data_IF_336115730999
#
_entry.id   IF_336115730999
#
_cell.length_a   1.000
_cell.length_b   1.000
_cell.length_c   1.000
_cell.angle_alpha   90.00
_cell.angle_beta   90.00
_cell.angle_gamma   90.00
#
_symmetry.space_group_name_H-M   'P 1'
#
loop_
_entity.id
_entity.type
_entity.pdbx_description
1 polymer ?
#
# COMPACT_ATOMS: atom_id res chain seq x y z
N UNK A 1 -22.65 -17.62 -37.82
CA UNK A 1 -22.09 -17.58 -36.15
C UNK A 1 -20.38 -17.04 -35.71
N UNK A 2 -19.78 -17.63 -36.57
CA UNK A 2 -18.37 -17.68 -36.56
C UNK A 2 -17.64 -16.64 -36.80
N UNK A 3 -18.22 -16.35 -37.73
CA UNK A 3 -17.39 -14.84 -38.73
C UNK A 3 -18.03 -13.67 -38.03
N UNK A 4 -18.99 -13.66 -37.33
CA UNK A 4 -19.17 -12.80 -36.50
C UNK A 4 -18.43 -12.03 -35.18
N UNK A 5 -17.98 -13.35 -34.57
CA UNK A 5 -16.97 -13.53 -33.57
C UNK A 5 -15.29 -13.26 -33.98
N UNK A 6 -14.94 -13.29 -35.38
CA UNK A 6 -13.64 -13.23 -35.73
C UNK A 6 -13.67 -11.51 -36.36
N UNK A 7 -14.81 -11.14 -36.53
CA UNK A 7 -14.94 -9.82 -36.41
C UNK A 7 -15.09 -8.61 -35.99
N UNK A 8 -15.74 -9.28 -34.39
CA UNK A 8 -15.82 -8.41 -33.53
C UNK A 8 -13.80 -8.64 -32.63
N UNK A 9 -13.57 -9.74 -32.83
CA UNK A 9 -12.71 -9.96 -32.31
C UNK A 9 -10.94 -9.34 -33.12
N UNK A 10 -11.78 -9.39 -34.39
CA UNK A 10 -10.45 -8.57 -34.79
C UNK A 10 -10.70 -6.95 -34.70
N UNK A 11 -11.89 -6.43 -34.78
CA UNK A 11 -12.42 -5.26 -34.37
C UNK A 11 -11.59 -4.64 -32.92
N UNK A 12 -11.96 -5.58 -31.81
CA UNK A 12 -10.95 -5.40 -30.52
C UNK A 12 -9.69 -5.01 -30.68
N UNK A 13 -9.31 -6.16 -31.48
CA UNK A 13 -7.50 -5.62 -31.82
C UNK A 13 -7.37 -4.85 -32.65
N UNK A 14 -8.38 -4.18 -33.60
CA UNK A 14 -7.78 -2.97 -34.31
C UNK A 14 -8.04 -1.99 -33.32
N UNK A 15 -9.07 -1.54 -32.51
CA UNK A 15 -9.18 -0.62 -31.27
C UNK A 15 -7.87 -0.89 -30.22
N UNK A 16 -8.11 -2.19 -30.48
CA UNK A 16 -6.79 -2.23 -28.76
C UNK A 16 -5.30 -1.73 -29.21
N UNK A 17 -5.07 -1.89 -30.74
CA UNK A 17 -4.34 -1.71 -31.55
C UNK A 17 -3.81 0.43 -31.80
N UNK A 18 -5.00 0.91 -31.97
CA UNK A 18 -5.26 2.10 -31.89
C UNK A 18 -5.03 3.30 -30.73
N UNK A 19 -5.85 1.97 -29.37
CA UNK A 19 -5.25 2.30 -28.34
C UNK A 19 -3.95 2.48 -28.14
N UNK A 20 -2.90 1.96 -28.63
CA UNK A 20 -1.55 1.83 -28.36
C UNK A 20 -0.36 2.80 -29.26
N UNK A 21 -1.03 3.55 -30.23
CA UNK A 21 -0.54 4.33 -30.95
C UNK A 21 -0.69 6.10 -31.00
N UNK A 22 -1.33 5.98 -29.61
CA UNK A 22 -1.23 8.16 -29.72
C UNK A 22 -0.02 8.88 -29.01
N UNK A 23 1.24 8.99 -29.65
CA UNK A 23 2.24 9.31 -28.94
C UNK A 23 2.00 10.37 -27.44
N UNK A 24 0.62 10.89 -27.38
CA UNK A 24 0.57 12.10 -26.64
C UNK A 24 -0.52 10.47 -25.31
N UNK A 25 -0.91 9.73 -25.72
CA UNK A 25 -1.09 9.04 -25.22
C UNK A 25 -0.28 8.10 -24.16
N UNK A 26 0.83 7.71 -24.90
CA UNK A 26 1.89 6.82 -24.39
C UNK A 26 3.05 7.68 -23.61
N UNK A 27 2.91 8.81 -23.52
CA UNK A 27 4.10 10.05 -22.60
C UNK A 27 2.71 9.97 -21.62
N UNK A 28 1.61 9.96 -21.56
CA UNK A 28 0.65 10.41 -20.37
C UNK A 28 0.86 9.20 -19.45
N UNK A 29 0.72 7.70 -20.14
CA UNK A 29 0.90 6.28 -19.73
C UNK A 29 2.26 6.20 -18.77
N UNK A 30 3.35 6.77 -18.99
CA UNK A 30 4.10 6.53 -18.40
C UNK A 30 4.56 7.85 -17.25
N UNK A 31 3.62 9.13 -17.51
CA UNK A 31 4.16 10.02 -16.58
C UNK A 31 2.97 9.39 -15.32
N UNK A 32 1.78 8.91 -15.52
CA UNK A 32 0.81 8.39 -14.47
C UNK A 32 1.47 7.42 -14.28
N UNK A 33 2.06 6.29 -14.64
CA UNK A 33 3.01 5.17 -14.05
C UNK A 33 3.80 5.90 -12.56
N UNK A 34 4.43 6.84 -12.82
CA UNK A 34 5.55 7.49 -12.00
C UNK A 34 4.51 8.25 -10.87
N UNK A 35 3.70 8.49 -11.01
CA UNK A 35 2.85 9.22 -10.36
C UNK A 35 1.91 8.24 -9.19
N UNK A 36 0.98 7.01 -9.95
CA UNK A 36 0.75 6.09 -9.24
C UNK A 36 2.10 4.97 -8.15
N UNK A 37 3.37 4.81 -8.73
CA UNK A 37 4.70 4.56 -7.96
C UNK A 37 4.95 5.22 -6.41
N UNK A 38 4.56 7.11 -6.69
CA UNK A 38 4.71 7.81 -5.66
C UNK A 38 3.20 8.03 -5.03
N UNK A 39 1.95 7.36 -5.40
CA UNK A 39 0.71 7.17 -4.69
C UNK A 39 0.97 6.63 -3.18
N UNK A 40 1.52 5.32 -2.77
CA UNK A 40 1.50 4.54 -1.69
C UNK A 40 2.77 5.74 -1.03
N UNK A 41 3.82 6.10 -1.74
CA UNK A 41 4.95 6.32 -0.81
C UNK A 41 4.70 7.09 0.26
N UNK A 42 3.62 8.19 0.72
CA UNK A 42 3.63 8.34 2.18
C UNK A 42 3.52 7.85 2.94
N UNK A 43 2.53 6.82 2.60
CA UNK A 43 1.69 5.64 3.65
C UNK A 43 3.25 4.87 4.17
N UNK A 44 4.15 4.26 3.16
CA UNK A 44 5.01 3.23 3.75
C UNK A 44 5.73 3.87 4.51
N UNK A 45 6.15 5.44 3.80
CA UNK A 45 7.23 6.00 4.90
C UNK A 45 6.78 6.32 6.17
N UNK A 46 5.40 6.43 6.54
CA UNK A 46 4.60 6.82 7.65
C UNK A 46 4.13 5.59 8.56
N UNK A 47 3.91 4.51 7.85
CA UNK A 47 3.93 3.14 8.59
C UNK A 47 5.16 2.87 9.54
N UNK A 48 5.93 2.99 9.07
CA UNK A 48 7.09 2.58 9.71
C UNK A 48 8.03 3.46 11.11
N UNK A 49 7.18 5.37 10.96
CA UNK A 49 7.87 5.65 11.74
C UNK A 49 7.96 5.33 13.23
N UNK A 50 6.86 4.68 13.87
CA UNK A 50 7.17 4.02 14.88
C UNK A 50 8.46 2.66 15.10
N UNK A 51 8.86 2.26 14.26
CA UNK A 51 10.17 1.72 14.44
C UNK A 51 10.95 2.28 13.91
N UNK A 52 11.76 3.67 13.43
CA UNK A 52 12.32 4.70 13.55
C UNK A 52 12.51 5.62 14.63
N UNK A 53 11.86 5.31 14.93
CA UNK A 53 11.72 5.87 16.42
C UNK A 53 11.82 5.31 17.85
N UNK A 54 11.94 4.64 17.34
CA UNK A 54 11.01 2.88 19.04
C UNK A 54 11.81 3.74 20.28
N UNK A 55 13.05 3.82 20.24
CA UNK A 55 14.13 4.14 21.62
C UNK A 55 13.47 5.65 22.33
N UNK A 56 13.73 6.22 21.23
CA UNK A 56 12.84 8.01 21.70
C UNK A 56 11.79 8.01 22.31
N UNK A 57 10.76 7.28 21.56
CA UNK A 57 9.31 7.25 21.32
C UNK A 57 9.16 6.47 23.16
N UNK A 58 9.73 5.34 23.47
CA UNK A 58 9.71 4.82 24.71
C UNK A 58 10.40 5.73 26.21
N UNK A 59 11.75 6.30 25.61
CA UNK A 59 12.33 7.44 26.42
C UNK A 59 11.28 8.49 26.70
N UNK A 60 10.84 9.85 25.93
CA UNK A 60 10.06 10.72 25.95
C UNK A 60 8.74 11.17 26.01
N UNK A 61 8.03 9.56 25.64
CA UNK A 61 6.18 9.69 25.91
C UNK A 61 6.61 8.66 27.34
N UNK A 62 7.68 8.03 28.29
CA UNK A 62 7.78 7.26 29.03
C UNK A 62 6.55 5.95 28.89
N UNK A 63 7.01 5.66 27.69
CA UNK A 63 5.55 4.30 27.29
C UNK A 63 6.57 2.78 27.67
N UNK A 64 5.65 1.81 28.21
CA UNK A 64 6.24 0.74 28.33
C UNK A 64 6.31 0.05 26.90
N UNK A 65 6.95 -1.02 26.63
CA UNK A 65 7.12 -1.73 25.28
C UNK A 65 5.85 -2.74 24.87
N UNK A 66 4.51 -2.84 25.82
CA UNK A 66 3.49 -3.14 25.53
C UNK A 66 2.70 -2.06 24.73
N UNK A 67 2.75 -0.76 25.39
CA UNK A 67 2.24 0.57 25.02
C UNK A 67 2.63 0.84 23.50
N UNK A 68 3.35 0.56 23.45
CA UNK A 68 4.50 1.01 22.33
C UNK A 68 3.81 -0.12 20.90
N UNK A 69 3.63 -1.32 21.60
CA UNK A 69 3.19 -2.40 20.63
C UNK A 69 2.19 -1.94 19.93
N UNK A 70 1.21 -1.13 21.02
CA UNK A 70 -0.35 -1.32 20.95
C UNK A 70 -0.47 -0.32 19.79
N UNK A 71 0.81 0.88 19.19
CA UNK A 71 0.25 1.54 18.16
C UNK A 71 -0.06 0.33 16.69
N UNK A 72 1.15 -0.97 16.36
CA UNK A 72 1.03 -1.70 15.60
C UNK A 72 -0.40 -2.61 15.90
N UNK A 73 -0.97 -2.96 16.94
CA UNK A 73 -1.75 -3.53 17.21
C UNK A 73 -3.68 -3.09 16.65
N UNK A 74 -3.59 -1.69 16.80
CA UNK A 74 -4.44 -0.28 16.40
C UNK A 74 -4.33 -0.24 15.09
N UNK A 75 -3.10 -0.41 14.40
CA UNK A 75 -3.05 -0.06 13.14
C UNK A 75 -3.94 -1.30 12.13
N UNK A 76 -3.42 -2.47 12.20
CA UNK A 76 -3.36 -4.05 12.14
C UNK A 76 -4.67 -4.13 12.20
N UNK A 77 -5.62 -3.70 13.41
CA UNK A 77 -7.16 -4.48 13.69
C UNK A 77 -8.07 -3.83 12.66
N UNK A 78 -8.32 -2.80 12.22
CA UNK A 78 -9.27 -2.46 10.90
C UNK A 78 -8.85 -3.12 9.56
N UNK A 79 -7.56 -3.51 9.40
CA UNK A 79 -7.05 -3.49 8.28
C UNK A 79 -8.02 -5.36 8.05
N UNK A 80 -8.25 -5.96 9.08
CA UNK A 80 -8.87 -7.58 8.83
C UNK A 80 -9.94 -7.56 7.74
N UNK A 81 -10.91 -6.21 8.20
CA UNK A 81 -11.94 -6.35 7.50
C UNK A 81 -11.93 -4.84 6.00
N UNK A 82 -11.47 -3.98 7.25
CA UNK A 82 -11.53 -2.81 6.02
C UNK A 82 -10.75 -3.21 4.92
N UNK A 83 -10.18 -3.40 4.57
CA UNK A 83 -9.23 -3.72 3.50
C UNK A 83 -10.39 -4.49 2.31
N UNK A 84 -10.92 -5.30 2.57
CA UNK A 84 -12.06 -5.64 1.63
C UNK A 84 -12.88 -5.30 1.57
N UNK A 85 -13.39 -4.15 2.37
CA UNK A 85 -14.53 -3.02 2.31
C UNK A 85 -14.39 -1.95 1.51
N UNK A 86 -13.32 -1.33 1.56
CA UNK A 86 -11.83 -0.31 1.04
C UNK A 86 -12.03 -1.18 -0.81
N UNK A 87 -11.64 -2.39 -1.34
CA UNK A 87 -11.66 -2.92 -2.41
C UNK A 87 -13.54 -2.58 -3.28
N UNK A 88 -14.38 -3.00 -2.36
CA UNK A 88 -15.63 -2.91 -3.15
C UNK A 88 -16.40 -1.58 -2.95
N UNK A 89 -15.80 -0.98 -1.78
CA UNK A 89 -16.34 0.73 -2.19
C UNK A 89 -15.57 1.17 -3.15
N UNK A 90 -14.44 1.03 -3.55
CA UNK A 90 -14.05 1.32 -4.97
C UNK A 90 -14.46 1.39 -6.46
N UNK A 91 -14.76 -0.12 -6.46
CA UNK A 91 -15.51 -0.60 -7.56
C UNK A 91 -16.74 -0.33 -7.85
N UNK A 92 -17.48 -0.40 -6.78
CA UNK A 92 -18.78 -0.36 -7.01
C UNK A 92 -19.43 0.92 -6.69
N UNK A 93 -18.77 2.20 -6.00
CA UNK A 93 -19.41 3.49 -5.53
C UNK A 93 -18.32 4.76 -6.01
N UNK A 94 -16.93 4.72 -5.75
CA UNK A 94 -16.06 5.67 -5.95
C UNK A 94 -15.39 6.13 -7.20
N UNK A 95 -15.33 4.34 -8.04
CA UNK A 95 -14.34 4.71 -8.93
C UNK A 95 -13.07 4.59 -8.20
N UNK A 96 -12.26 4.31 -9.23
CA UNK A 96 -10.35 4.02 -8.52
C UNK A 96 -9.67 5.40 -8.57
N UNK A 97 -9.67 6.56 -9.39
CA UNK A 97 -9.46 7.52 -9.46
C UNK A 97 -9.54 8.57 -7.55
N UNK A 98 -11.01 8.70 -7.58
CA UNK A 98 -11.64 9.73 -6.33
C UNK A 98 -11.37 8.60 -5.03
N UNK A 99 -11.53 6.81 -5.67
CA UNK A 99 -11.12 5.86 -4.55
C UNK A 99 -9.89 6.45 -3.51
N UNK A 100 -8.70 6.49 -4.72
CA UNK A 100 -7.37 6.45 -4.40
C UNK A 100 -6.93 8.08 -3.30
N UNK A 101 -7.79 9.18 -3.60
CA UNK A 101 -7.65 9.94 -3.42
C UNK A 101 -8.41 10.36 -1.93
N UNK A 102 -9.90 9.36 -2.07
CA UNK A 102 -10.01 9.91 -0.84
C UNK A 102 -9.41 8.90 0.69
N UNK A 103 -8.92 7.71 0.11
CA UNK A 103 -8.10 7.08 1.06
C UNK A 103 -6.67 7.65 1.53
N UNK A 104 -6.24 8.32 0.19
CA UNK A 104 -5.01 8.87 0.44
C UNK A 104 -4.92 10.09 1.86
N UNK A 105 -5.93 10.52 1.37
CA UNK A 105 -7.19 11.98 2.62
C UNK A 105 -6.91 11.31 3.67
N UNK A 106 -8.21 9.89 3.97
CA UNK A 106 -7.48 9.78 5.36
C UNK A 106 -6.28 9.12 6.10
N UNK A 107 -5.20 8.62 5.21
CA UNK A 107 -3.52 8.54 5.60
C UNK A 107 -3.50 9.93 6.23
N UNK A 108 -3.63 10.77 5.41
CA UNK A 108 -2.68 12.43 5.76
C UNK A 108 -3.57 12.04 7.44
N UNK A 109 -5.24 12.22 7.36
CA UNK A 109 -5.80 12.74 8.67
C UNK A 109 -5.02 11.95 9.94
N UNK A 110 -4.83 10.73 9.42
CA UNK A 110 -4.52 9.88 10.52
C UNK A 110 -3.26 9.65 10.81
N UNK A 111 -2.37 9.85 10.26
CA UNK A 111 -0.79 10.60 10.65
C UNK A 111 -0.83 11.93 11.51
N UNK A 112 -2.06 12.64 11.10
CA UNK A 112 -1.87 14.35 11.25
C UNK A 112 -2.18 13.92 12.71
N UNK A 113 -3.59 13.20 13.29
CA UNK A 113 -3.74 12.82 13.97
C UNK A 113 -2.93 12.12 15.55
N UNK A 114 -2.27 10.71 14.62
CA UNK A 114 -0.70 10.84 15.26
C UNK A 114 0.18 11.84 15.78
N UNK A 115 0.56 12.61 14.96
CA UNK A 115 1.52 14.02 15.08
C UNK A 115 0.92 14.44 16.06
N UNK A 116 -0.25 14.76 16.12
CA UNK A 116 -0.50 16.15 17.15
C UNK A 116 -0.66 15.01 18.42
N UNK A 117 -1.42 13.93 18.55
CA UNK A 117 -0.94 12.79 19.83
C UNK A 117 0.38 13.24 20.18
N UNK A 118 1.10 12.61 19.50
CA UNK A 118 2.78 12.48 19.78
C UNK A 118 2.94 13.82 20.65
N UNK A 119 2.42 15.25 20.09
CA UNK A 119 2.98 16.65 20.72
C UNK A 119 2.44 16.97 21.98
N UNK A 120 0.83 16.41 22.15
CA UNK A 120 0.47 16.36 23.19
C UNK A 120 0.47 15.27 24.47
N UNK A 121 1.66 14.28 24.13
CA UNK A 121 1.75 13.08 24.77
C UNK A 121 0.52 12.04 25.48
N UNK A 122 -0.75 12.25 24.35
CA UNK A 122 -1.61 11.72 24.47
C UNK A 122 -2.21 10.32 23.79
N UNK A 123 -1.88 8.94 24.67
CA UNK A 123 -1.20 7.93 24.26
C UNK A 123 -2.77 7.74 23.15
N UNK A 124 -3.35 7.76 23.64
CA UNK A 124 -5.22 7.46 23.47
C UNK A 124 -5.15 8.08 21.89
N UNK A 125 -4.89 9.14 21.22
CA UNK A 125 -4.82 9.86 20.35
C UNK A 125 -3.57 9.32 19.24
N UNK A 126 -3.04 9.14 19.87
CA UNK A 126 -2.32 7.84 18.71
C UNK A 126 -2.78 7.04 18.57
N UNK A 127 -3.28 6.06 19.39
CA UNK A 127 -3.89 5.23 18.78
C UNK A 127 -4.92 5.50 18.17
N UNK A 128 -5.62 6.18 18.21
CA UNK A 128 -6.87 6.92 17.43
C UNK A 128 -6.69 6.80 16.34
N UNK A 129 -5.40 7.84 15.93
CA UNK A 129 -4.45 7.72 14.58
C UNK A 129 -4.00 6.73 13.79
N UNK A 130 -3.35 5.59 14.54
CA UNK A 130 -2.81 4.68 13.98
C UNK A 130 -3.84 3.74 13.34
N UNK A 131 -4.99 3.50 14.01
CA UNK A 131 -6.39 2.95 13.53
C UNK A 131 -7.11 4.20 12.29
N UNK A 132 -6.97 5.01 12.43
CA UNK A 132 -7.57 5.74 11.11
C UNK A 132 -6.55 5.64 10.06
N UNK A 133 -5.38 5.70 10.18
CA UNK A 133 -4.13 5.47 9.24
C UNK A 133 -4.10 4.34 8.70
N UNK A 134 -4.10 3.27 9.80
CA UNK A 134 -4.15 2.10 9.07
C UNK A 134 -5.40 1.65 8.29
N UNK A 135 -6.76 2.08 8.66
CA UNK A 135 -7.88 2.30 7.41
C UNK A 135 -7.56 2.45 6.57
N UNK A 136 -6.54 3.90 6.62
CA UNK A 136 -6.72 4.32 5.30
C UNK A 136 -5.33 3.66 4.32
N UNK A 137 -4.46 3.07 4.73
CA UNK A 137 -2.93 2.62 4.23
C UNK A 137 -3.30 1.97 3.38
N UNK A 138 -4.30 0.25 3.87
CA UNK A 138 -4.53 -0.65 3.41
C UNK A 138 -5.94 -0.31 1.99
N UNK A 139 -6.43 0.34 2.06
CA UNK A 139 -7.48 0.52 1.42
C UNK A 139 -6.70 1.01 0.26
N UNK A 140 -5.73 2.19 0.52
CA UNK A 140 -4.73 2.76 -0.68
C UNK A 140 -4.11 1.78 -1.26
N UNK A 141 -3.61 0.52 -0.64
CA UNK A 141 -3.22 -0.62 -1.25
C UNK A 141 -3.61 -1.04 -2.17
N UNK A 142 -5.55 -1.58 -1.98
CA UNK A 142 -6.19 -1.94 -2.88
C UNK A 142 -6.24 -1.05 -3.99
N UNK A 143 -6.63 0.16 -3.71
CA UNK A 143 -6.71 1.32 -4.63
C UNK A 143 -5.85 1.79 -5.79
N UNK A 144 -5.09 1.29 -5.48
CA UNK A 144 -3.10 1.68 -6.29
C UNK A 144 -3.18 -0.11 -7.28
N UNK A 145 -3.72 -1.26 -6.91
CA UNK A 145 -3.69 -2.13 -7.36
C UNK A 145 -4.64 -2.46 -8.38
N UNK A 146 -5.69 -1.22 -8.53
CA UNK A 146 -6.85 -1.57 -8.92
C UNK A 146 -6.39 -0.45 -9.89
N UNK A 147 -5.77 0.30 -9.72
CA UNK A 147 -5.43 1.50 -10.55
C UNK A 147 -4.37 1.15 -11.64
N UNK A 148 -3.33 0.49 -10.91
CA UNK A 148 -2.80 -0.33 -12.07
C UNK A 148 -3.09 -1.11 -13.29
N UNK A 149 -3.89 -2.04 -12.85
CA UNK A 149 -4.91 -2.91 -13.53
C UNK A 149 -5.80 -1.95 -14.53
N UNK A 150 -6.59 -0.92 -14.09
CA UNK A 150 -7.26 -0.11 -15.18
C UNK A 150 -6.44 0.40 -16.21
N UNK A 151 -5.13 0.62 -15.71
CA UNK A 151 -4.38 1.44 -16.81
C UNK A 151 -3.25 1.04 -17.22
N UNK A 152 -3.07 -0.74 -17.11
CA UNK A 152 -1.96 -1.40 -18.16
C UNK A 152 -2.59 -2.94 -18.10
N UNK A 153 -2.23 -3.44 -19.57
CA UNK A 153 -2.52 -4.53 -19.44
C UNK A 153 -1.37 -5.65 -20.00
N UNK A 154 -1.87 -7.16 -20.15
CA UNK A 154 -0.69 -7.84 -19.71
C UNK A 154 0.86 -7.98 -19.60
N UNK A 155 2.16 -7.92 -20.04
CA UNK A 155 3.27 -7.92 -19.95
C UNK A 155 3.78 -6.81 -18.62
N UNK A 156 3.03 -6.03 -19.16
CA UNK A 156 3.01 -4.70 -18.78
C UNK A 156 2.64 -4.33 -16.89
N UNK A 157 1.97 -4.89 -16.64
CA UNK A 157 1.30 -4.89 -15.55
C UNK A 157 2.17 -5.39 -14.52
N UNK A 158 2.43 -6.14 -14.72
CA UNK A 158 3.45 -7.26 -14.06
C UNK A 158 5.18 -6.01 -13.34
N UNK A 159 4.97 -5.53 -14.74
CA UNK A 159 6.82 -4.22 -14.21
C UNK A 159 5.93 -3.38 -13.65
N UNK A 160 4.65 -2.75 -13.70
CA UNK A 160 4.46 -2.08 -13.23
C UNK A 160 4.02 -2.22 -10.94
N UNK A 161 3.62 -3.36 -10.80
CA UNK A 161 3.66 -3.69 -9.74
C UNK A 161 4.91 -4.07 -9.70
N UNK A 162 5.86 -4.54 -9.70
CA UNK A 162 7.32 -5.17 -9.53
C UNK A 162 7.94 -3.46 -8.83
N UNK A 163 7.41 -2.51 -9.62
CA UNK A 163 7.93 -0.83 -9.90
C UNK A 163 7.13 -0.41 -8.61
N UNK A 164 6.26 -0.57 -8.10
CA UNK A 164 5.36 0.44 -7.18
C UNK A 164 5.91 -0.45 -5.73
N UNK A 165 5.95 -1.82 -5.78
CA UNK A 165 6.53 -2.66 -4.80
C UNK A 165 7.84 -2.31 -4.50
N UNK A 166 8.54 -2.01 -4.97
CA UNK A 166 10.81 -1.59 -5.28
C UNK A 166 9.88 0.06 -4.67
N UNK A 167 9.48 0.78 -5.27
CA UNK A 167 9.10 2.45 -4.39
C UNK A 167 8.55 2.11 -2.91
N UNK A 168 7.75 1.30 -2.54
CA UNK A 168 7.15 1.29 -1.43
C UNK A 168 8.23 0.39 -0.28
N UNK A 169 9.29 -0.02 -1.00
CA UNK A 169 10.51 -0.40 -0.18
C UNK A 169 11.22 0.73 -0.08
N UNK A 170 11.51 1.39 -1.28
CA UNK A 170 12.29 3.18 -0.87
C UNK A 170 11.84 3.65 -0.10
N UNK A 171 10.52 4.19 0.02
CA UNK A 171 10.23 4.55 1.20
C UNK A 171 10.23 4.33 2.38
N UNK A 172 10.23 2.67 3.04
CA UNK A 172 10.27 2.59 3.91
C UNK A 172 11.69 2.51 4.41
N UNK A 173 12.66 2.37 3.40
CA UNK A 173 14.52 2.60 3.83
C UNK A 173 14.80 3.96 3.87
N UNK A 174 14.05 5.11 3.28
CA UNK A 174 14.39 6.59 3.65
C UNK A 174 13.67 7.05 4.97
N UNK A 175 12.95 6.22 5.52
CA UNK A 175 12.00 6.92 6.32
C UNK A 175 13.11 5.98 7.92
N UNK A 176 13.26 5.09 7.70
CA UNK A 176 14.53 4.10 8.61
C UNK A 176 15.81 5.26 8.51
N UNK A 177 16.23 5.85 7.71
CA UNK A 177 17.82 6.35 7.27
C UNK A 177 17.31 7.81 7.83
N UNK A 178 15.84 8.57 7.91
CA UNK A 178 15.60 10.17 7.65
C UNK A 178 14.92 10.40 8.72
N UNK A 179 14.43 9.74 9.17
CA UNK A 179 13.52 9.62 10.71
C UNK A 179 14.42 10.23 11.93
N UNK A 180 14.97 9.60 12.14
CA UNK A 180 16.16 10.18 13.72
C UNK A 180 16.67 11.36 13.06
N UNK A 181 17.72 11.28 12.10
CA UNK A 181 18.17 12.80 12.09
C UNK A 181 17.29 13.25 12.19
N UNK A 182 15.81 13.33 11.24
CA UNK A 182 15.16 14.88 11.58
C UNK A 182 14.64 14.90 12.95
N UNK A 183 14.51 13.96 13.43
CA UNK A 183 14.66 13.86 15.21
C UNK A 183 15.55 14.81 16.10
N UNK A 184 16.88 14.45 15.33
CA UNK A 184 18.13 14.75 16.64
C UNK A 184 18.56 16.02 15.67
N UNK A 185 18.09 16.76 14.90
CA UNK A 185 18.08 17.94 14.25
C UNK A 185 17.23 19.04 14.86
N UNK A 186 16.56 18.16 15.28
CA UNK A 186 15.02 18.94 16.02
C UNK A 186 15.73 20.06 17.58
N UNK A 187 15.55 21.63 17.16
CA UNK A 187 16.50 22.01 18.30
C UNK A 187 16.46 21.84 19.47
N UNK A 188 17.02 22.07 20.55
CA UNK A 188 17.59 21.76 22.37
C UNK A 188 16.62 22.83 22.71
N UNK A 189 15.79 23.02 22.14
CA UNK A 189 14.57 24.31 23.00
C UNK A 189 12.93 23.25 22.77
N UNK A 190 12.65 22.04 22.13
CA UNK A 190 11.98 21.46 22.19
C UNK A 190 12.22 20.27 22.78
N UNK A 191 11.58 19.93 23.98
CA UNK A 191 12.32 19.07 25.23
C UNK A 191 11.43 18.08 24.81
N UNK A 192 11.42 16.09 25.03
CA UNK A 192 10.35 15.69 25.39
C UNK A 192 9.40 15.17 24.04
N UNK A 193 7.84 14.99 24.60
CA UNK A 193 7.39 14.24 23.54
C UNK A 193 6.65 15.53 22.41
N UNK A 194 6.85 17.10 22.99
CA UNK A 194 6.91 17.91 21.50
C UNK A 194 7.72 18.04 20.20
N UNK A 195 9.15 16.93 20.66
CA UNK A 195 10.20 16.96 19.68
C UNK A 195 9.29 15.84 18.77
N UNK A 196 9.24 14.76 19.62
CA UNK A 196 8.45 13.79 18.44
C UNK A 196 7.21 14.32 18.10
N UNK A 197 6.52 14.89 18.39
CA UNK A 197 5.42 14.99 17.72
C UNK A 197 5.22 16.16 16.55
N UNK A 198 6.48 16.93 16.49
CA UNK A 198 6.74 17.77 15.33
C UNK A 198 7.35 17.11 14.48
N UNK A 199 8.34 15.91 15.21
CA UNK A 199 9.10 14.96 13.56
C UNK A 199 7.89 14.05 13.10
N UNK A 200 6.85 13.35 13.77
CA UNK A 200 5.98 13.15 13.30
C UNK A 200 4.88 14.12 12.18
N UNK A 201 4.63 15.06 12.76
CA UNK A 201 4.11 16.35 11.80
C UNK A 201 4.52 16.75 10.33
N UNK A 202 6.11 16.73 10.85
CA UNK A 202 7.38 16.38 9.41
C UNK A 202 7.06 14.97 8.34
N UNK A 203 6.96 14.41 8.97
CA UNK A 203 6.79 12.61 8.76
C UNK A 203 5.38 12.94 7.79
N UNK A 204 4.04 13.81 7.91
CA UNK A 204 2.99 13.65 7.55
C UNK A 204 3.05 14.61 6.31
N UNK A 205 3.95 15.56 6.15
CA UNK A 205 4.21 16.40 4.75
C UNK A 205 4.74 15.36 3.90
N UNK A 206 4.91 14.23 3.74
CA UNK A 206 5.20 12.81 2.49
C UNK A 206 3.87 12.32 2.56
N UNK A 207 2.89 12.59 3.40
CA UNK A 207 1.47 11.60 3.32
C UNK A 207 0.83 12.90 2.20
N UNK A 208 1.08 14.15 2.95
CA UNK A 208 0.51 15.27 1.88
C UNK A 208 1.15 15.36 0.49
N UNK A 209 2.16 15.72 0.22
CA UNK A 209 3.14 15.00 -1.08
C UNK A 209 2.30 13.66 -1.75
N UNK A 210 2.54 12.53 -1.48
CA UNK A 210 1.20 11.62 -2.18
C UNK A 210 0.00 12.11 -2.09
N UNK A 211 -0.59 12.89 -1.32
CA UNK A 211 -1.82 13.07 -1.83
C UNK A 211 -1.67 14.20 -2.93
N UNK A 212 -0.95 14.91 -3.09
CA UNK A 212 -0.51 15.38 -4.20
C UNK A 212 -0.29 14.77 -5.36
N UNK A 213 0.25 13.65 -5.56
CA UNK A 213 0.33 12.66 -6.42
C UNK A 213 -1.22 11.89 -6.47
N UNK A 214 -2.16 11.67 -5.98
CA UNK A 214 -3.21 11.23 -6.32
C UNK A 214 -4.54 12.45 -6.78
N UNK A 215 -3.99 13.60 -6.45
CA UNK A 215 -4.60 14.51 -7.18
C UNK A 215 -4.37 14.85 -8.35
N UNK A 216 -2.95 15.08 -8.64
CA UNK A 216 -2.53 14.82 -10.22
C UNK A 216 -3.25 13.39 -10.74
N UNK A 217 -3.34 12.60 -10.51
CA UNK A 217 -3.62 11.33 -11.15
C UNK A 217 -5.38 11.18 -11.45
N UNK A 218 -6.00 11.87 -9.95
CA UNK A 218 -7.03 11.88 -10.61
C UNK A 218 -7.69 13.32 -11.42
N UNK A 219 -7.05 14.27 -11.95
CA UNK A 219 -6.75 15.27 -12.83
C UNK A 219 -6.81 14.35 -14.00
N UNK A 220 -5.13 13.78 -14.41
CA UNK A 220 -4.95 13.04 -15.62
C UNK A 220 -6.53 12.11 -16.03
N UNK A 221 -6.71 11.44 -14.92
CA UNK A 221 -7.78 10.39 -15.19
C UNK A 221 -9.19 11.06 -15.71
N UNK A 222 -9.43 12.09 -14.57
CA UNK A 222 -11.01 12.81 -15.35
C UNK A 222 -10.32 13.12 -16.93
N UNK A 223 -8.94 13.53 -17.32
CA UNK A 223 -8.44 14.41 -18.11
C UNK A 223 -8.48 13.39 -19.60
N UNK A 224 -8.21 12.08 -19.21
CA UNK A 224 -8.01 10.59 -20.23
C UNK A 224 -9.40 10.12 -20.57
N UNK A 225 -10.45 10.02 -19.26
CA UNK A 225 -11.86 9.94 -19.55
C UNK A 225 -12.69 10.74 -21.08
N UNK A 226 -12.18 11.86 -20.59
CA UNK A 226 -13.17 13.11 -21.30
C UNK A 226 -12.81 12.85 -22.42
N UNK A 227 -11.69 12.32 -22.96
CA UNK A 227 -10.87 12.62 -24.28
C UNK A 227 -11.50 11.53 -24.76
N UNK A 228 -11.80 9.92 -23.99
CA UNK A 228 -12.06 8.60 -24.51
C UNK A 228 -13.75 8.51 -24.46
N UNK A 229 -14.38 9.19 -23.86
CA UNK A 229 -15.81 8.98 -23.53
C UNK A 229 -16.82 9.36 -24.89
N UNK A 230 -15.93 10.20 -25.23
CA UNK A 230 -16.51 10.44 -26.86
C UNK A 230 -17.21 9.89 -27.87
N UNK A 231 -16.20 8.79 -27.69
CA UNK A 231 -15.96 7.43 -28.69
C UNK A 231 -16.92 6.53 -28.50
N UNK A 232 -17.27 6.36 -27.16
CA UNK A 232 -17.73 4.60 -27.14
C UNK A 232 -19.21 5.28 -25.98
N UNK A 233 -20.42 5.62 -25.62
CA UNK A 233 -20.54 5.54 -24.92
C UNK A 233 -21.88 4.62 -23.94
N UNK A 234 -21.04 3.28 -24.59
CA UNK A 234 -22.16 1.98 -24.30
C UNK A 234 -20.62 0.90 -23.04
N UNK A 235 -19.75 1.35 -22.92
CA UNK A 235 -18.86 1.68 -21.64
C UNK A 235 -19.41 2.30 -20.11
N UNK A 236 -20.52 1.70 -20.02
CA UNK A 236 -20.94 2.06 -18.64
C UNK A 236 -19.94 0.78 -17.79
N UNK A 237 -19.43 0.87 -17.48
CA UNK A 237 -18.47 -0.13 -17.11
C UNK A 237 -19.78 -1.40 -16.00
N UNK A 238 -19.75 -2.31 -16.47
CA UNK A 238 -20.06 -3.53 -15.31
C UNK A 238 -20.21 -3.38 -13.87
N UNK A 239 -20.99 -2.85 -13.22
CA UNK A 239 -21.54 -3.10 -12.17
C UNK A 239 -21.06 -4.20 -11.36
N UNK A 240 -20.12 -3.78 -10.36
CA UNK A 240 -18.97 -5.03 -9.94
C UNK A 240 -20.30 -6.03 -8.73
N UNK A 241 -21.17 -6.66 -9.28
CA UNK A 241 -22.10 -7.58 -7.86
C UNK A 241 -21.19 -8.41 -7.10
N UNK A 242 -21.08 -8.11 -5.82
CA UNK A 242 -20.94 -8.89 -5.22
C UNK A 242 -21.75 -10.50 -5.01
N UNK A 243 -22.17 -10.64 -5.44
CA UNK A 243 -23.12 -12.15 -6.12
C UNK A 243 -22.17 -12.57 -7.33
N UNK A 244 -21.46 -11.45 -7.67
CA UNK A 244 -20.68 -12.49 -9.15
C UNK A 244 -19.40 -13.46 -8.40
N UNK A 245 -18.91 -13.14 -6.64
CA UNK A 245 -17.78 -13.83 -5.83
C UNK A 245 -18.44 -14.63 -6.10
N UNK A 246 -19.81 -15.44 -5.32
CA UNK A 246 -20.56 -16.85 -5.84
C UNK A 246 -19.94 -17.56 -6.70
N UNK A 247 -20.44 -17.00 -8.11
CA UNK A 247 -20.13 -17.55 -9.31
C UNK A 247 -18.27 -17.61 -9.30
N UNK A 248 -17.54 -17.42 -9.33
CA UNK A 248 -16.28 -17.59 -9.52
C UNK A 248 -16.50 -19.33 -9.55
N UNK A 249 -15.26 -19.59 -10.18
CA UNK A 249 -14.80 -21.28 -10.43
C UNK A 249 -14.09 -21.95 -9.39
N UNK A 250 -14.54 -23.18 -9.01
CA UNK A 250 -14.19 -23.70 -8.02
C UNK A 250 -12.57 -23.30 -7.82
N UNK A 251 -11.85 -23.75 -8.61
CA UNK A 251 -10.56 -23.47 -9.02
C UNK A 251 -10.29 -22.00 -8.44
N UNK A 252 -11.01 -20.99 -8.57
CA UNK A 252 -10.21 -19.56 -7.87
C UNK A 252 -10.65 -19.95 -6.30
N UNK A 253 -11.84 -20.66 -5.50
CA UNK A 253 -11.95 -20.80 -4.28
C UNK A 253 -10.88 -21.74 -4.03
N UNK A 254 -10.45 -22.68 -4.21
CA UNK A 254 -9.36 -23.12 -4.12
C UNK A 254 -8.41 -22.63 -4.04
N UNK A 255 -7.82 -21.77 -4.67
CA UNK A 255 -6.54 -21.11 -5.12
C UNK A 255 -6.34 -19.72 -3.58
N UNK A 256 -8.27 -19.17 -3.25
CA UNK A 256 -8.20 -18.29 -2.11
C UNK A 256 -8.22 -19.69 -1.01
N UNK A 257 -8.01 -20.50 -0.95
CA UNK A 257 -8.16 -21.52 0.20
C UNK A 257 -6.51 -21.95 0.62
N UNK A 258 -6.13 -22.42 -0.36
CA UNK A 258 -4.78 -22.41 -0.59
C UNK A 258 -3.63 -21.21 -0.31
N UNK A 259 -3.98 -20.17 -0.82
CA UNK A 259 -3.25 -18.86 0.10
C UNK A 259 -3.40 -18.62 1.55
N UNK A 260 -4.62 -18.71 1.89
CA UNK A 260 -5.15 -18.62 3.28
C UNK A 260 -4.73 -19.40 4.39
N UNK A 261 -4.41 -20.81 3.83
CA UNK A 261 -3.87 -21.96 4.83
C UNK A 261 -2.46 -21.90 4.56
N UNK A 262 -1.78 -21.23 3.33
CA UNK A 262 -0.48 -21.03 3.50
C UNK A 262 0.27 -19.76 4.40
N UNK A 263 -0.77 -19.15 4.20
CA UNK A 263 -0.11 -17.92 5.00
C UNK A 263 -0.39 -18.08 6.49
N UNK A 264 -1.49 -18.49 6.75
CA UNK A 264 -1.71 -19.00 8.33
C UNK A 264 -0.38 -19.71 8.89
N UNK A 265 0.12 -20.93 7.84
CA UNK A 265 1.44 -21.78 7.88
C UNK A 265 1.96 -20.92 8.15
N UNK A 266 2.66 -20.13 7.53
CA UNK A 266 4.16 -19.61 6.87
C UNK A 266 4.61 -18.27 8.42
N UNK A 267 3.37 -17.39 8.25
CA UNK A 267 3.64 -16.23 9.44
C UNK A 267 3.98 -16.84 10.64
N UNK A 268 3.47 -17.49 11.48
CA UNK A 268 3.53 -17.86 12.95
C UNK A 268 4.80 -19.28 12.44
N UNK A 269 5.28 -19.32 11.55
CA UNK A 269 6.65 -20.61 11.68
C UNK A 269 7.37 -19.76 11.70
N UNK A 270 7.34 -18.75 10.56
CA UNK A 270 8.67 -17.61 10.26
C UNK A 270 8.69 -16.67 11.57
N UNK A 271 7.55 -16.33 12.48
CA UNK A 271 8.14 -15.80 13.95
C UNK A 271 8.50 -16.34 14.82
N UNK A 272 8.34 -18.07 14.65
CA UNK A 272 9.05 -18.89 15.92
C UNK A 272 10.13 -19.62 15.14
N UNK A 273 10.51 -19.66 14.00
CA UNK A 273 11.45 -20.74 13.68
C UNK A 273 12.74 -20.22 14.06
N UNK A 274 13.08 -19.18 15.01
CA UNK A 274 14.17 -18.83 15.37
C UNK A 274 14.31 -19.12 16.67
N UNK A 275 13.35 -19.24 17.33
CA UNK A 275 13.07 -19.43 18.60
C UNK A 275 13.25 -21.31 18.23
N UNK A 276 12.81 -21.73 17.63
CA UNK A 276 12.64 -23.07 17.25
C UNK A 276 13.92 -23.74 16.68
N UNK A 277 14.70 -22.53 16.16
CA UNK A 277 16.28 -23.26 15.52
C UNK A 277 17.20 -23.55 16.90
N UNK A 278 16.92 -22.05 18.13
CA UNK A 278 17.57 -22.23 19.15
C UNK A 278 17.13 -23.04 20.21
N UNK A 279 16.03 -23.70 20.57
CA UNK A 279 15.37 -24.80 21.46
C UNK A 279 15.81 -25.46 21.27
N UNK A 280 15.29 -26.20 19.63
CA UNK A 280 15.50 -27.33 19.27
C UNK A 280 16.84 -28.34 18.78
N UNK A 281 17.35 -27.00 18.63
CA UNK A 281 18.76 -27.66 17.32
C UNK A 281 20.27 -26.53 18.42
N UNK A 282 19.88 -26.41 19.45
CA UNK A 282 20.90 -25.44 20.30
C UNK A 282 21.94 -24.55 19.85
N UNK A 283 21.06 -23.84 18.33
CA UNK A 283 22.09 -22.89 17.51
C UNK A 283 22.41 -21.80 18.05
N UNK A 284 23.20 -20.97 17.79
CA UNK A 284 23.48 -19.75 18.50
C UNK A 284 22.59 -18.92 18.01
N UNK A 285 21.89 -17.82 18.71
CA UNK A 285 21.13 -16.87 18.05
C UNK A 285 21.61 -16.01 16.37
N UNK A 286 23.06 -16.16 16.41
CA UNK A 286 24.03 -15.78 15.18
C UNK A 286 23.29 -16.95 13.81
N UNK A 287 23.12 -18.06 13.97
CA UNK A 287 23.07 -18.66 13.09
C UNK A 287 21.46 -19.38 12.79
N UNK A 288 21.16 -19.08 14.29
CA UNK A 288 19.21 -19.42 14.11
C UNK A 288 18.83 -18.20 12.95
N UNK A 289 19.32 -17.21 13.20
CA UNK A 289 19.28 -15.39 12.45
C UNK A 289 19.42 -15.78 10.98
N UNK A 290 20.82 -16.05 10.75
CA UNK A 290 20.85 -16.63 9.24
C UNK A 290 19.89 -17.45 8.57
N UNK A 291 19.70 -18.99 9.34
CA UNK A 291 19.02 -19.67 8.81
C UNK A 291 17.35 -18.99 8.47
N UNK A 292 16.88 -18.39 9.35
CA UNK A 292 15.46 -17.50 9.49
C UNK A 292 15.74 -16.69 7.61
N UNK A 293 17.07 -16.04 8.20
CA UNK A 293 17.05 -14.83 6.53
C UNK A 293 17.27 -15.71 5.32
N UNK A 294 17.34 -17.05 5.14
CA UNK A 294 17.54 -17.54 3.70
C UNK A 294 15.58 -17.63 3.24
N UNK A 295 14.94 -18.00 4.42
CA UNK A 295 13.73 -18.31 3.87
C UNK A 295 12.96 -17.00 3.18
N UNK A 296 13.90 -15.49 3.88
CA UNK A 296 13.26 -14.66 2.75
C UNK A 296 13.97 -14.19 1.54
N UNK A 297 15.31 -14.32 1.48
CA UNK A 297 16.08 -14.20 0.59
C UNK A 297 15.72 -15.38 -0.86
N UNK A 298 14.98 -16.58 -0.64
CA UNK A 298 14.21 -17.31 -1.29
C UNK A 298 13.13 -16.33 -1.82
N UNK A 299 12.31 -15.99 -1.02
CA UNK A 299 11.36 -14.92 -1.42
C UNK A 299 11.34 -14.13 -2.41
N UNK A 300 12.58 -13.00 -1.87
CA UNK A 300 12.41 -12.51 -2.76
C UNK A 300 13.40 -12.61 -4.35
N UNK A 301 14.30 -13.92 -4.27
CA UNK A 301 14.89 -13.65 -5.50
C UNK A 301 14.00 -14.97 -7.00
N UNK A 302 12.64 -15.51 -6.16
CA UNK A 302 11.70 -15.66 -6.89
C UNK A 302 11.05 -14.72 -7.17
N UNK A 303 10.47 -13.85 -6.67
CA UNK A 303 9.58 -12.82 -6.83
C UNK A 303 10.30 -12.19 -8.41
N UNK A 304 11.57 -11.64 -8.07
CA UNK A 304 11.99 -10.97 -9.39
C UNK A 304 12.18 -12.37 -10.45
N UNK A 305 12.15 -13.70 -10.25
CA UNK A 305 12.51 -14.36 -11.69
C UNK A 305 10.92 -14.89 -12.07
N UNK A 306 10.36 -14.43 -11.34
CA UNK A 306 8.62 -14.56 -11.64
C UNK A 306 8.10 -13.38 -12.58
N UNK A 307 8.37 -12.18 -12.47
CA UNK A 307 7.97 -11.11 -12.53
C UNK A 307 8.77 -10.83 -14.20
#
# INVERSE_FOLDING_TARGET
>A
MADLREENTSLVDQNSNNKILDPRGRYLRWVAMIFMCFLPFGAYYCDDNPAGLQDVMKEDLKISSSTFTSFYSWYSWPNVIMSAVGGVLIDKWLGVARGATIFCSIVVVGQLVFGVGGFFRLIWVMNIGRFIFGVGSESLSSAQSAYAVSWFLGKQLNFVFGLQLSFSRVASLINLNTIRPIYDSLDSHISGPKRIGVTLLIAASTCIFSLGCALILWWLDNRHRRIHDKDNPNDAADEFRLRDVRHFPVSLYCLFAICVFYYVAIFPFVALAQLFYESKYGLSPAWSNACNSLIYFMQVSFTILAS
#
